data_IF_181287711162
#
_entry.id   IF_181287711162
#
_cell.length_a   1.000
_cell.length_b   1.000
_cell.length_c   1.000
_cell.angle_alpha   90.00
_cell.angle_beta   90.00
_cell.angle_gamma   90.00
#
_symmetry.space_group_name_H-M   'P 1'
#
loop_
_entity.id
_entity.type
_entity.pdbx_description
1 polymer ?
#
# COMPACT_ATOMS: atom_id res chain seq x y z
N UNK A 1 46.73 3.60 -8.54
CA UNK A 1 46.07 3.51 -7.30
C UNK A 1 44.81 3.26 -8.10
N UNK A 2 44.13 1.83 -7.73
CA UNK A 2 42.92 1.36 -8.87
C UNK A 2 41.85 1.78 -7.96
N UNK A 3 41.04 1.89 -9.08
CA UNK A 3 39.41 2.42 -8.58
C UNK A 3 38.97 1.12 -7.70
N UNK A 4 38.04 1.13 -6.64
CA UNK A 4 37.38 -0.41 -6.38
C UNK A 4 36.25 -0.91 -7.27
N UNK A 5 36.72 -2.09 -7.50
CA UNK A 5 35.84 -3.07 -8.42
C UNK A 5 34.27 -2.99 -7.89
N UNK A 6 33.32 -2.80 -8.53
CA UNK A 6 31.97 -2.33 -8.50
C UNK A 6 31.84 -3.93 -8.79
N UNK A 7 30.83 -4.49 -8.07
CA UNK A 7 30.09 -6.01 -7.82
C UNK A 7 29.80 -6.49 -8.59
N UNK A 8 30.02 -7.29 -9.63
CA UNK A 8 28.90 -8.00 -10.47
C UNK A 8 27.43 -8.25 -9.17
N UNK A 9 26.54 -8.20 -10.53
CA UNK A 9 25.24 -8.67 -9.98
C UNK A 9 24.46 -7.53 -9.20
N UNK A 10 24.83 -6.06 -9.66
CA UNK A 10 23.08 -5.68 -9.75
C UNK A 10 22.52 -4.94 -8.49
N UNK A 11 22.58 -5.41 -7.34
CA UNK A 11 21.89 -5.61 -5.94
C UNK A 11 22.96 -4.52 -5.08
N UNK A 12 23.30 -3.35 -4.63
CA UNK A 12 23.71 -2.98 -3.48
C UNK A 12 23.39 -3.53 -2.18
N UNK A 13 24.52 -4.16 -1.82
CA UNK A 13 23.98 -4.77 -0.35
C UNK A 13 23.63 -3.82 0.85
N UNK A 14 23.09 -4.17 1.70
CA UNK A 14 22.64 -3.13 2.79
C UNK A 14 23.84 -2.64 3.57
N UNK A 15 24.62 -3.32 3.83
CA UNK A 15 25.62 -2.13 4.19
C UNK A 15 26.35 -0.99 3.62
N UNK A 16 26.23 -1.03 2.23
CA UNK A 16 26.55 -0.48 1.41
C UNK A 16 25.54 1.15 1.04
N UNK A 17 24.32 0.38 0.96
CA UNK A 17 23.13 1.63 1.75
C UNK A 17 23.18 2.83 2.52
N UNK A 18 23.66 1.47 3.90
CA UNK A 18 23.83 2.38 5.01
C UNK A 18 25.15 3.58 5.23
N UNK A 19 25.99 3.14 4.58
CA UNK A 19 27.25 3.58 4.21
C UNK A 19 26.89 5.07 3.43
N UNK A 20 26.35 4.64 2.26
CA UNK A 20 25.64 6.00 1.45
C UNK A 20 24.62 6.53 2.40
N UNK A 21 23.70 6.08 2.62
CA UNK A 21 23.13 7.07 3.85
C UNK A 21 23.07 7.80 4.89
N UNK A 22 24.43 7.27 5.51
CA UNK A 22 25.67 7.79 6.90
C UNK A 22 26.17 9.25 5.89
N UNK A 23 26.73 9.12 4.79
CA UNK A 23 27.21 10.41 3.11
C UNK A 23 25.99 11.38 3.53
N UNK A 24 25.07 11.34 3.11
CA UNK A 24 24.24 12.44 2.89
C UNK A 24 23.83 12.63 4.31
N UNK A 25 23.61 11.99 5.56
CA UNK A 25 23.29 12.39 6.72
C UNK A 25 24.60 13.24 7.44
N UNK A 26 26.02 12.90 7.27
CA UNK A 26 26.95 13.57 7.89
C UNK A 26 27.19 14.99 6.84
N UNK A 27 26.63 14.88 5.31
CA UNK A 27 26.62 16.13 4.75
C UNK A 27 25.80 17.53 5.15
N UNK A 28 24.44 16.73 6.04
CA UNK A 28 24.11 18.23 6.86
C UNK A 28 23.31 18.57 6.39
N UNK A 29 22.59 19.88 6.60
CA UNK A 29 20.85 20.79 6.08
C UNK A 29 21.53 20.73 4.57
N UNK A 30 20.78 20.85 3.50
CA UNK A 30 20.37 21.65 2.30
C UNK A 30 21.03 23.41 2.99
N UNK A 31 21.73 23.97 1.69
CA UNK A 31 21.54 25.42 1.80
C UNK A 31 19.63 25.57 1.65
N UNK A 32 19.14 26.49 2.43
CA UNK A 32 17.74 27.31 2.15
C UNK A 32 17.60 28.14 0.78
N UNK A 33 16.79 27.04 0.81
CA UNK A 33 15.61 27.38 -0.65
C UNK A 33 14.86 28.20 -0.19
N UNK A 34 14.29 29.42 -1.15
CA UNK A 34 13.46 30.14 -0.97
C UNK A 34 12.25 29.58 -1.48
N UNK A 35 10.62 29.79 -0.96
CA UNK A 35 9.76 29.54 -2.16
C UNK A 35 9.91 30.12 -3.08
N UNK A 36 8.69 29.62 -3.97
CA UNK A 36 8.86 30.54 -5.12
C UNK A 36 7.84 32.02 -5.65
N UNK A 37 7.16 32.16 -4.18
CA UNK A 37 6.52 33.41 -4.12
C UNK A 37 6.30 33.77 -2.62
N UNK A 38 6.53 35.28 -2.34
CA UNK A 38 6.52 35.53 -1.11
C UNK A 38 5.09 34.50 -0.36
N UNK A 39 4.65 34.75 0.84
CA UNK A 39 3.12 34.54 1.20
C UNK A 39 2.29 35.66 0.48
N UNK A 40 1.17 34.88 -0.01
CA UNK A 40 0.52 36.18 -0.61
C UNK A 40 -1.19 35.47 -0.63
N UNK A 41 -1.97 36.13 -0.73
CA UNK A 41 -3.42 36.31 -0.26
C UNK A 41 -4.43 35.51 -1.43
N UNK A 42 -3.63 35.36 -2.49
CA UNK A 42 -4.09 34.60 -4.10
C UNK A 42 -4.10 32.90 -3.46
N UNK A 43 -2.88 32.74 -3.08
CA UNK A 43 -2.54 31.63 -3.17
C UNK A 43 -3.48 30.80 -1.55
N UNK A 44 -3.54 31.99 -0.24
CA UNK A 44 -4.45 31.95 0.70
C UNK A 44 -5.66 31.44 0.38
N UNK A 45 -6.40 32.09 -0.42
CA UNK A 45 -7.66 32.22 -1.13
C UNK A 45 -8.02 30.70 -1.51
N UNK A 46 -7.46 30.54 -2.69
CA UNK A 46 -6.86 29.13 -3.71
C UNK A 46 -7.01 28.18 -2.49
N UNK A 47 -6.15 28.20 -1.66
CA UNK A 47 -6.10 26.44 -0.35
C UNK A 47 -7.42 27.00 0.60
N UNK A 48 -7.74 27.93 0.85
CA UNK A 48 -9.40 27.93 2.12
C UNK A 48 -10.53 27.48 1.24
N UNK A 49 -10.47 27.53 0.02
CA UNK A 49 -11.53 27.71 -0.40
C UNK A 49 -11.77 25.93 -1.15
N UNK A 50 -10.17 25.01 -1.52
CA UNK A 50 -10.10 23.99 -1.69
C UNK A 50 -10.17 23.19 -0.76
N UNK A 51 -9.95 23.57 0.46
CA UNK A 51 -10.07 22.72 1.54
C UNK A 51 -11.06 23.10 2.71
N UNK A 52 -11.88 24.00 2.26
CA UNK A 52 -13.76 24.49 2.77
C UNK A 52 -13.14 24.67 3.91
N UNK A 53 -11.74 25.57 4.57
CA UNK A 53 -11.65 26.28 5.82
C UNK A 53 -12.24 27.49 5.76
N UNK A 54 -13.30 27.77 6.74
CA UNK A 54 -13.88 29.06 6.80
C UNK A 54 -13.44 29.53 7.88
N UNK A 55 -12.62 30.15 8.39
CA UNK A 55 -11.87 30.66 9.37
C UNK A 55 -11.49 31.72 8.77
N UNK A 56 -12.09 33.20 9.27
CA UNK A 56 -11.84 34.34 9.15
C UNK A 56 -10.82 35.07 9.35
N UNK A 57 -10.03 34.31 9.88
CA UNK A 57 -8.53 35.07 10.60
C UNK A 57 -7.58 35.32 8.92
N UNK A 58 -7.77 33.89 7.91
CA UNK A 58 -6.97 33.99 6.85
C UNK A 58 -7.40 34.72 5.73
N UNK A 59 -8.62 35.61 5.85
CA UNK A 59 -9.40 36.43 4.60
C UNK A 59 -9.98 38.09 4.63
N UNK A 60 -10.29 37.91 6.31
CA UNK A 60 -10.80 39.14 7.25
C UNK A 60 -9.55 39.98 8.16
N UNK A 61 -8.87 41.03 7.68
CA UNK A 61 -8.27 41.47 8.79
C UNK A 61 -9.04 42.62 9.87
N UNK A 62 -10.32 42.13 9.94
CA UNK A 62 -10.23 42.81 11.19
C UNK A 62 -10.94 41.54 12.05
N UNK A 63 -11.08 40.55 11.78
CA UNK A 63 -11.39 38.89 12.09
C UNK A 63 -10.23 38.34 13.19
N UNK A 64 -8.89 38.58 11.99
CA UNK A 64 -7.82 38.25 11.95
C UNK A 64 -6.92 39.46 13.59
N UNK A 65 -7.50 40.67 13.55
CA UNK A 65 -6.92 41.64 14.69
C UNK A 65 -7.68 41.40 16.03
N UNK A 66 -8.70 41.24 16.22
CA UNK A 66 -9.70 40.81 16.98
C UNK A 66 -9.36 39.51 17.64
N UNK A 67 -8.83 38.37 17.07
CA UNK A 67 -8.00 37.02 17.40
C UNK A 67 -6.54 37.33 17.86
N UNK A 68 -5.86 38.93 18.01
CA UNK A 68 -4.79 38.72 18.40
C UNK A 68 -3.70 38.98 17.46
N UNK A 69 -4.08 38.57 15.90
CA UNK A 69 -3.07 38.92 14.91
C UNK A 69 -2.79 40.15 15.00
N UNK A 70 -1.73 40.74 14.34
CA UNK A 70 -1.20 42.03 13.44
C UNK A 70 -2.12 42.42 12.16
N UNK A 71 -2.77 41.34 11.33
CA UNK A 71 -3.23 41.11 10.45
C UNK A 71 -3.99 40.03 9.69
N UNK A 72 -4.26 39.73 8.58
CA UNK A 72 -4.29 38.07 7.98
C UNK A 72 -3.05 37.35 8.13
N UNK A 73 -3.33 36.54 8.46
CA UNK A 73 -2.28 34.95 8.68
C UNK A 73 -2.50 34.11 7.63
N UNK A 74 -1.66 33.25 7.26
CA UNK A 74 -1.05 31.89 6.48
C UNK A 74 -1.74 31.11 7.52
N UNK A 75 -2.81 30.01 6.91
CA UNK A 75 -3.15 28.69 7.55
C UNK A 75 -1.88 28.06 7.84
N UNK A 76 -0.94 27.19 9.34
CA UNK A 76 -0.43 26.76 9.69
C UNK A 76 0.13 25.85 8.34
N UNK A 77 -0.68 24.94 8.08
CA UNK A 77 -0.92 24.25 7.12
C UNK A 77 -0.63 24.17 6.09
N UNK A 78 0.03 25.26 5.76
CA UNK A 78 0.51 25.88 4.35
C UNK A 78 1.96 25.85 4.23
N UNK A 79 2.53 26.02 5.52
CA UNK A 79 4.24 25.64 5.69
C UNK A 79 4.79 25.02 4.72
N UNK A 80 4.48 23.89 3.91
CA UNK A 80 5.17 23.10 3.30
C UNK A 80 4.80 24.17 1.64
N UNK A 81 3.60 24.39 1.32
CA UNK A 81 3.00 24.71 -0.02
C UNK A 81 4.03 25.89 -0.45
N UNK A 82 4.46 27.06 0.77
CA UNK A 82 5.04 27.95 -0.10
C UNK A 82 6.48 27.65 -1.00
N UNK A 83 7.14 26.46 -0.21
CA UNK A 83 8.47 25.86 -1.33
C UNK A 83 7.97 25.07 -1.63
N UNK A 84 6.60 24.56 -2.01
CA UNK A 84 6.73 23.17 -3.60
C UNK A 84 7.14 23.53 -4.86
N UNK A 85 7.85 23.04 -5.37
CA UNK A 85 8.40 23.19 -6.49
C UNK A 85 7.70 23.83 -7.85
N UNK A 86 6.50 23.35 -7.43
CA UNK A 86 5.62 23.88 -8.38
C UNK A 86 5.71 22.46 -9.67
N UNK A 87 5.24 23.09 -10.90
CA UNK A 87 4.88 21.51 -12.07
C UNK A 87 6.29 21.48 -13.05
N UNK A 88 7.01 22.32 -12.94
CA UNK A 88 8.45 22.12 -13.56
C UNK A 88 9.80 22.28 -12.71
N UNK A 89 9.63 22.47 -11.42
CA UNK A 89 10.50 23.03 -10.74
C UNK A 89 11.84 22.04 -10.24
N UNK A 90 12.76 21.74 -10.66
CA UNK A 90 14.15 20.88 -9.91
C UNK A 90 14.26 21.20 -8.96
N UNK A 91 14.99 19.75 -8.73
CA UNK A 91 15.79 19.39 -7.33
C UNK A 91 17.18 19.92 -7.07
N UNK A 92 17.27 20.87 -6.29
CA UNK A 92 18.74 21.17 -6.33
C UNK A 92 19.88 19.83 -5.69
N UNK A 93 21.18 20.40 -6.30
CA UNK A 93 22.04 19.29 -6.05
C UNK A 93 21.96 18.49 -4.40
N UNK A 94 22.01 19.20 -3.63
CA UNK A 94 22.18 19.17 -2.26
C UNK A 94 20.65 18.45 -1.56
N UNK A 95 19.60 18.55 -2.16
CA UNK A 95 18.63 17.99 -1.68
C UNK A 95 18.38 16.47 -0.87
N UNK A 96 18.35 16.37 0.45
CA UNK A 96 18.63 15.19 0.94
C UNK A 96 17.29 14.42 0.93
N UNK A 97 16.29 14.54 0.88
CA UNK A 97 15.55 13.60 0.15
C UNK A 97 15.55 13.72 -1.17
N UNK A 98 15.68 14.19 -2.01
CA UNK A 98 16.14 13.93 -3.22
C UNK A 98 17.54 12.68 -3.44
N UNK A 99 18.33 13.06 -3.02
CA UNK A 99 19.48 12.04 -2.77
C UNK A 99 19.26 10.45 -2.15
N UNK A 100 18.53 10.79 -1.11
CA UNK A 100 18.02 9.38 -0.21
C UNK A 100 17.33 8.66 -1.36
N UNK A 101 16.36 9.41 -1.74
CA UNK A 101 15.53 8.91 -2.70
C UNK A 101 15.78 8.08 -3.87
N UNK A 102 17.01 8.41 -4.79
CA UNK A 102 18.15 7.83 -5.65
C UNK A 102 18.61 6.89 -5.25
N UNK A 103 19.40 6.67 -3.59
CA UNK A 103 19.67 5.98 -3.24
C UNK A 103 19.03 4.72 -3.14
N UNK A 104 17.85 4.79 -2.52
CA UNK A 104 16.92 3.56 -2.77
C UNK A 104 16.20 3.49 -3.94
N UNK A 105 15.94 3.90 -5.09
CA UNK A 105 15.73 4.12 -6.19
C UNK A 105 16.72 3.56 -7.03
N UNK A 106 18.32 3.35 -6.72
CA UNK A 106 19.10 2.46 -7.40
C UNK A 106 19.56 1.53 -6.70
N UNK A 107 19.10 1.32 -5.40
CA UNK A 107 19.01 -0.38 -4.96
C UNK A 107 17.80 -1.05 -5.26
N UNK A 108 17.11 -0.50 -5.93
CA UNK A 108 16.18 -1.75 -6.50
C UNK A 108 14.50 -1.43 -5.58
N UNK A 109 14.78 -0.62 -4.89
CA UNK A 109 13.31 -0.09 -4.00
C UNK A 109 12.65 1.25 -4.42
N UNK A 110 12.11 1.20 -5.45
CA UNK A 110 11.25 1.84 -6.47
C UNK A 110 9.90 2.47 -6.00
N UNK A 111 9.07 1.75 -4.98
CA UNK A 111 8.02 2.25 -4.75
C UNK A 111 8.18 3.08 -3.90
N UNK A 112 7.13 4.01 -3.53
CA UNK A 112 6.99 5.14 -2.33
C UNK A 112 5.92 5.29 -2.09
N UNK A 113 6.09 5.21 -0.46
CA UNK A 113 4.94 5.93 0.26
C UNK A 113 4.89 6.81 1.40
N UNK A 114 4.65 7.57 1.49
CA UNK A 114 4.87 9.04 3.09
C UNK A 114 4.19 7.87 4.16
N UNK A 115 4.49 7.70 5.42
CA UNK A 115 4.52 7.08 6.62
C UNK A 115 3.54 8.22 7.82
N UNK A 116 4.72 9.12 8.32
CA UNK A 116 4.44 10.08 8.92
C UNK A 116 4.79 11.15 8.73
N UNK A 117 3.93 12.38 9.27
CA UNK A 117 4.26 13.83 9.07
C UNK A 117 4.08 14.39 10.41
N UNK A 118 5.09 14.31 11.43
CA UNK A 118 4.77 15.34 12.61
C UNK A 118 5.72 17.07 12.21
N UNK A 119 4.62 17.84 12.44
CA UNK A 119 4.87 19.35 12.00
C UNK A 119 4.67 19.99 13.41
N UNK A 120 5.60 21.38 13.52
CA UNK A 120 5.61 22.13 14.44
C UNK A 120 5.36 23.62 13.94
N UNK A 121 4.40 23.91 14.38
CA UNK A 121 4.59 25.46 14.20
C UNK A 121 4.98 26.44 15.13
N UNK A 122 6.04 27.07 14.89
CA UNK A 122 6.38 28.56 16.07
C UNK A 122 5.77 29.44 16.20
N UNK A 123 5.18 29.78 15.08
CA UNK A 123 3.78 30.90 14.85
C UNK A 123 3.47 31.19 13.45
N UNK A 124 2.05 31.81 13.49
CA UNK A 124 1.43 32.10 12.49
C UNK A 124 2.77 32.79 11.20
N UNK A 125 2.61 32.70 10.09
CA UNK A 125 3.03 33.56 9.15
C UNK A 125 2.02 34.37 8.47
N UNK A 126 2.79 35.80 7.45
CA UNK A 126 1.99 36.91 7.16
C UNK A 126 2.12 36.90 5.71
N UNK A 127 1.13 37.46 4.69
CA UNK A 127 1.36 37.90 3.75
C UNK A 127 2.29 38.94 3.86
N UNK A 128 3.25 39.10 2.16
CA UNK A 128 4.80 39.60 2.34
C UNK A 128 6.29 38.91 2.58
N UNK A 129 5.55 37.90 4.03
CA UNK A 129 7.23 37.19 4.55
C UNK A 129 7.34 36.08 3.23
N UNK A 130 8.67 36.24 2.92
CA UNK A 130 9.67 34.93 2.26
C UNK A 130 9.89 34.18 3.03
N UNK A 131 9.39 32.95 2.67
CA UNK A 131 9.59 31.34 3.26
C UNK A 131 10.91 30.87 2.54
N UNK A 132 11.95 30.16 3.23
CA UNK A 132 12.92 28.66 2.44
C UNK A 132 12.42 28.14 3.60
N UNK A 133 13.30 27.01 3.01
CA UNK A 133 13.14 25.10 3.05
C UNK A 133 14.42 25.16 3.36
N UNK A 134 15.02 24.63 4.65
CA UNK A 134 16.16 23.46 4.44
C UNK A 134 16.09 22.32 4.80
N UNK A 135 16.54 21.32 4.18
CA UNK A 135 16.17 19.69 4.73
C UNK A 135 17.22 19.16 5.17
N UNK A 136 17.40 18.50 6.30
CA UNK A 136 18.60 17.07 6.75
C UNK A 136 17.93 15.72 6.67
N UNK A 137 18.27 14.86 6.19
CA UNK A 137 18.36 13.25 6.58
C UNK A 137 18.60 13.07 7.83
N UNK A 138 17.83 12.69 8.74
CA UNK A 138 18.46 12.59 10.06
C UNK A 138 18.07 10.77 10.51
N UNK A 139 17.80 10.27 9.59
CA UNK A 139 17.16 8.85 9.91
C UNK A 139 17.13 7.86 9.14
N UNK A 140 17.73 6.52 9.13
CA UNK A 140 17.40 5.23 7.93
C UNK A 140 17.26 4.10 8.66
N UNK A 141 15.95 3.31 8.75
CA UNK A 141 15.86 2.25 9.26
C UNK A 141 15.36 1.44 8.14
N UNK A 142 16.18 0.49 7.75
CA UNK A 142 15.92 -1.07 7.10
C UNK A 142 17.17 -2.33 6.49
N UNK A 143 16.76 -3.33 6.02
CA UNK A 143 15.41 -3.06 5.46
C UNK A 143 14.88 -3.77 6.20
N UNK A 144 13.46 -3.93 6.20
CA UNK A 144 12.30 -4.24 7.29
C UNK A 144 11.23 -4.63 6.01
N UNK A 145 10.82 -5.84 6.74
CA UNK A 145 9.72 -6.73 6.16
C UNK A 145 8.41 -5.82 6.32
N UNK A 146 7.71 -5.27 5.53
CA UNK A 146 6.65 -4.43 5.72
C UNK A 146 5.39 -4.64 4.67
N UNK A 147 4.11 -4.47 4.88
CA UNK A 147 3.07 -4.48 4.30
C UNK A 147 3.05 -4.66 2.65
N UNK A 148 3.99 -3.99 2.61
CA UNK A 148 3.91 -3.32 1.52
C UNK A 148 4.88 -3.79 0.47
N UNK A 149 6.17 -5.05 1.07
CA UNK A 149 7.39 -5.46 0.71
C UNK A 149 8.59 -5.14 1.26
N UNK A 150 9.56 -5.73 0.88
CA UNK A 150 11.01 -5.28 1.44
C UNK A 150 11.10 -3.98 1.56
N UNK A 151 11.33 -3.01 2.34
CA UNK A 151 11.61 -1.56 2.32
C UNK A 151 12.52 -0.67 3.47
N UNK A 152 13.12 0.19 3.06
CA UNK A 152 13.94 1.43 3.81
C UNK A 152 12.58 2.47 4.51
N UNK A 153 12.71 2.76 5.67
CA UNK A 153 12.02 3.77 5.99
C UNK A 153 13.40 5.08 6.03
N UNK A 154 13.11 5.76 5.35
CA UNK A 154 13.89 7.66 6.24
C UNK A 154 13.21 9.03 6.28
N UNK A 155 13.61 9.02 7.50
CA UNK A 155 12.61 10.47 8.15
C UNK A 155 14.23 11.40 7.82
N UNK A 156 13.12 12.84 6.80
CA UNK A 156 14.15 14.55 6.52
C UNK A 156 13.11 15.11 7.76
N UNK A 157 13.94 15.79 8.52
CA UNK A 157 13.82 16.91 8.93
C UNK A 157 13.45 18.39 8.19
N UNK A 158 12.83 19.00 7.89
CA UNK A 158 12.56 20.02 6.95
C UNK A 158 12.10 21.34 8.00
N UNK A 159 13.14 22.21 7.88
CA UNK A 159 12.71 23.73 8.49
C UNK A 159 12.18 24.77 7.46
N UNK A 160 11.69 25.33 7.99
CA UNK A 160 11.10 26.64 7.09
C UNK A 160 11.34 27.66 8.19
N UNK A 161 11.86 28.58 7.66
CA UNK A 161 12.79 29.93 7.80
C UNK A 161 11.97 30.92 7.26
N UNK A 162 12.12 32.14 7.86
CA UNK A 162 11.74 33.45 7.19
C UNK A 162 12.98 34.57 7.39
N UNK A 163 13.21 35.68 6.12
CA UNK A 163 14.70 36.39 6.51
C UNK A 163 14.07 37.14 7.21
N UNK A 164 14.56 38.20 7.84
CA UNK A 164 14.56 39.83 8.53
C UNK A 164 15.43 40.23 7.49
N UNK A 165 15.24 41.95 7.53
CA UNK A 165 15.64 43.07 6.51
C UNK A 165 17.83 43.06 7.27
N UNK A 166 17.60 42.49 8.28
CA UNK A 166 19.10 42.21 9.07
C UNK A 166 20.30 40.76 8.70
N UNK A 167 19.75 39.80 7.94
CA UNK A 167 20.17 38.55 7.26
C UNK A 167 19.74 37.54 8.23
N UNK A 168 19.59 37.80 9.37
CA UNK A 168 18.88 36.84 10.27
C UNK A 168 17.44 36.04 9.85
N UNK A 169 17.32 34.83 10.21
CA UNK A 169 16.30 33.69 9.43
C UNK A 169 15.77 33.28 10.77
N UNK A 170 14.35 33.56 10.86
CA UNK A 170 13.45 33.45 12.26
C UNK A 170 12.80 31.87 11.70
N UNK A 171 13.11 30.81 12.49
CA UNK A 171 12.44 29.28 12.36
C UNK A 171 10.68 29.83 12.28
N UNK A 172 9.82 29.26 11.65
CA UNK A 172 8.70 29.82 11.61
C UNK A 172 7.61 28.37 11.99
N UNK A 173 8.54 27.37 11.03
CA UNK A 173 7.81 25.48 11.39
C UNK A 173 9.19 24.74 11.07
N UNK A 174 8.27 23.63 11.36
CA UNK A 174 9.43 22.56 11.47
C UNK A 174 8.31 21.05 10.84
N UNK A 175 8.84 20.36 10.46
CA UNK A 175 8.34 19.01 9.92
C UNK A 175 9.39 17.88 9.79
N UNK A 176 9.25 16.91 10.71
CA UNK A 176 9.74 15.32 10.41
C UNK A 176 8.75 14.62 9.36
N UNK A 177 9.54 14.40 8.32
CA UNK A 177 8.45 13.37 7.52
C UNK A 177 9.44 12.40 6.75
N UNK A 178 8.60 11.00 7.65
CA UNK A 178 9.14 9.50 6.91
C UNK A 178 8.42 9.10 6.08
N UNK A 179 9.20 8.56 5.40
CA UNK A 179 8.78 7.85 3.88
C UNK A 179 9.43 6.47 4.09
N UNK A 180 8.34 5.56 3.69
CA UNK A 180 8.82 4.16 3.45
C UNK A 180 9.22 3.82 1.74
N UNK A 181 10.61 3.42 0.97
CA UNK A 181 10.63 3.03 -0.03
C UNK A 181 10.65 1.33 -0.40
N UNK A 182 10.25 1.16 -1.15
CA UNK A 182 10.04 -0.60 -0.91
C UNK A 182 10.06 -0.71 -2.49
N UNK A 183 10.75 -2.43 -1.77
CA UNK A 183 10.59 -2.84 -3.75
C UNK A 183 9.13 -3.14 -4.37
N UNK A 184 9.15 -2.75 -5.29
CA UNK A 184 7.62 -2.93 -6.34
C UNK A 184 7.35 -4.84 -5.76
N UNK A 185 6.04 -4.66 -5.36
CA UNK A 185 5.91 -6.28 -5.47
C UNK A 185 6.19 -6.97 -7.01
N UNK A 186 7.65 -7.77 -6.59
CA UNK A 186 8.10 -8.90 -7.59
C UNK A 186 7.27 -8.93 -8.49
N UNK A 187 7.34 -8.77 -9.62
CA UNK A 187 6.35 -9.49 -10.55
C UNK A 187 7.07 -11.24 -10.48
N UNK A 188 5.98 -11.64 -9.56
CA UNK A 188 6.19 -13.28 -9.84
C UNK A 188 6.08 -13.39 -11.35
N UNK A 189 7.18 -14.32 -11.63
CA UNK A 189 7.10 -15.10 -13.46
C UNK A 189 6.05 -15.21 -13.72
N UNK A 190 4.95 -14.38 -14.75
CA UNK A 190 3.12 -15.01 -14.68
C UNK A 190 3.90 -16.53 -14.79
N UNK A 191 2.37 -16.97 -14.11
CA UNK A 191 2.47 -18.46 -14.60
C UNK A 191 2.20 -18.76 -16.10
N UNK A 192 2.71 -19.71 -16.86
CA UNK A 192 2.61 -19.99 -17.85
C UNK A 192 0.70 -19.63 -18.47
N UNK A 193 0.81 -18.59 -19.33
CA UNK A 193 -0.58 -18.24 -20.02
C UNK A 193 -1.58 -19.50 -19.85
N UNK A 194 -2.22 -19.68 -18.85
CA UNK A 194 -3.63 -20.68 -19.20
C UNK A 194 -4.51 -19.45 -20.04
N UNK A 195 -4.81 -20.03 -20.85
CA UNK A 195 -5.93 -19.10 -21.55
C UNK A 195 -7.07 -18.23 -20.65
N UNK A 196 -6.77 -16.78 -20.79
CA UNK A 196 -7.79 -16.14 -19.46
C UNK A 196 -8.89 -16.23 -20.25
N UNK A 197 -9.41 -17.20 -18.82
CA UNK A 197 -10.92 -16.96 -18.77
C UNK A 197 -11.49 -15.34 -18.63
N UNK A 198 -12.68 -15.24 -19.52
CA UNK A 198 -13.03 -14.09 -19.26
C UNK A 198 -13.80 -13.47 -17.81
N UNK A 199 -13.39 -12.19 -17.25
CA UNK A 199 -13.38 -11.91 -16.23
C UNK A 199 -15.03 -11.73 -16.01
N UNK A 200 -16.31 -12.73 -15.00
CA UNK A 200 -17.47 -13.13 -15.13
C UNK A 200 -18.16 -11.22 -15.46
N UNK A 201 -18.82 -11.02 -16.30
CA UNK A 201 -19.86 -10.01 -16.48
C UNK A 201 -20.69 -9.35 -15.29
N UNK A 202 -21.27 -10.43 -14.38
CA UNK A 202 -21.78 -9.73 -13.64
C UNK A 202 -20.25 -8.89 -12.03
N UNK A 203 -19.53 -9.29 -12.48
CA UNK A 203 -18.63 -8.62 -11.15
C UNK A 203 -17.53 -7.67 -12.20
N UNK A 204 -17.67 -6.17 -11.26
CA UNK A 204 -17.06 -5.12 -11.70
C UNK A 204 -15.40 -5.33 -10.74
N UNK A 205 -14.32 -5.55 -11.22
CA UNK A 205 -12.90 -5.77 -10.93
C UNK A 205 -12.84 -4.93 -9.77
N UNK A 206 -13.09 -2.92 -10.34
CA UNK A 206 -12.11 -2.43 -9.65
C UNK A 206 -13.00 -1.88 -8.57
N UNK A 207 -14.49 -3.02 -8.06
CA UNK A 207 -14.90 -2.12 -7.08
C UNK A 207 -15.22 -3.82 -6.18
N UNK A 208 -15.01 -4.62 -6.78
CA UNK A 208 -14.45 -5.70 -5.37
C UNK A 208 -13.60 -5.63 -4.35
N UNK A 209 -13.88 -6.05 -3.33
CA UNK A 209 -13.46 -6.13 -2.13
C UNK A 209 -11.80 -7.44 -2.40
N UNK A 210 -10.68 -7.11 -2.59
CA UNK A 210 -9.68 -8.03 -2.58
C UNK A 210 -9.10 -8.39 -1.60
N UNK A 211 -9.42 -9.99 -1.00
CA UNK A 211 -8.67 -10.36 -0.19
C UNK A 211 -6.93 -10.06 -0.06
N UNK A 212 -7.14 -9.61 1.27
CA UNK A 212 -5.96 -9.86 1.76
C UNK A 212 -4.73 -10.89 2.40
N UNK A 213 -3.92 -11.57 1.64
CA UNK A 213 -2.64 -12.14 1.89
C UNK A 213 -2.35 -12.02 3.14
N UNK A 214 -2.17 -12.59 4.37
CA UNK A 214 -1.50 -12.82 5.41
C UNK A 214 -0.29 -13.61 5.44
N UNK A 215 0.87 -13.82 6.10
CA UNK A 215 1.84 -14.73 6.25
C UNK A 215 1.02 -16.22 5.93
N UNK A 216 0.36 -16.07 7.16
CA UNK A 216 -0.42 -17.66 7.69
C UNK A 216 -1.51 -18.04 6.67
N UNK A 217 -1.31 -17.26 5.75
CA UNK A 217 -2.44 -17.44 4.49
C UNK A 217 -2.05 -17.18 3.41
N UNK A 218 -1.11 -16.94 3.14
CA UNK A 218 -0.01 -16.99 2.00
C UNK A 218 -0.07 -18.37 0.93
N UNK A 219 0.38 -19.46 1.42
CA UNK A 219 -0.09 -20.81 1.29
C UNK A 219 -1.37 -21.12 0.38
N UNK A 220 -2.65 -20.67 0.99
CA UNK A 220 -3.50 -20.72 0.18
C UNK A 220 -4.20 -19.54 -0.62
N UNK A 221 -3.92 -18.56 -0.36
CA UNK A 221 -3.60 -17.23 -1.73
C UNK A 221 -2.98 -17.65 -2.70
N UNK A 222 -1.43 -18.42 -2.75
CA UNK A 222 -0.95 -18.51 -3.79
C UNK A 222 -1.27 -19.70 -4.60
N UNK A 223 -1.85 -20.44 -3.94
CA UNK A 223 -2.78 -21.83 -4.08
C UNK A 223 -3.36 -21.65 -5.35
N UNK A 224 -4.68 -20.51 -4.74
CA UNK A 224 -5.88 -20.05 -5.20
C UNK A 224 -5.56 -19.14 -6.89
N UNK A 225 -4.27 -18.26 -6.33
CA UNK A 225 -3.67 -18.22 -7.98
C UNK A 225 -2.78 -18.69 -8.84
N UNK A 226 -2.36 -20.28 -8.17
CA UNK A 226 -1.80 -21.62 -9.40
C UNK A 226 -3.11 -22.14 -9.81
N UNK A 227 -4.07 -22.02 -9.42
CA UNK A 227 -5.67 -22.69 -9.13
C UNK A 227 -5.62 -24.12 -8.67
N UNK A 228 -5.00 -23.61 -7.66
CA UNK A 228 -5.08 -24.85 -6.57
C UNK A 228 -5.65 -24.66 -5.41
N UNK A 229 -6.53 -25.93 -4.84
CA UNK A 229 -7.30 -25.37 -3.23
C UNK A 229 -6.20 -26.33 -2.06
N UNK A 230 -5.28 -25.97 -1.73
CA UNK A 230 -4.89 -25.73 -0.64
C UNK A 230 -5.10 -25.74 0.77
N UNK A 231 -5.27 -26.86 1.91
CA UNK A 231 -5.52 -26.87 2.95
C UNK A 231 -4.99 -27.04 3.50
N UNK A 232 -4.55 -26.49 4.97
CA UNK A 232 -3.81 -26.06 5.59
C UNK A 232 -3.65 -27.75 6.47
N UNK A 233 -2.64 -28.91 6.78
CA UNK A 233 -2.17 -29.66 7.22
C UNK A 233 -1.33 -29.60 8.31
N UNK A 234 -2.07 -29.86 10.18
CA UNK A 234 -1.45 -29.54 11.30
C UNK A 234 -0.21 -30.70 11.43
N UNK A 235 0.80 -30.71 12.39
CA UNK A 235 1.72 -30.97 12.66
C UNK A 235 0.91 -32.91 12.81
N UNK A 236 -0.32 -33.21 13.33
CA UNK A 236 -0.66 -34.67 13.63
C UNK A 236 -1.47 -34.60 12.68
N UNK A 237 -0.92 -34.33 11.06
CA UNK A 237 -1.83 -34.77 10.15
C UNK A 237 -3.59 -34.70 9.83
N UNK A 238 -4.11 -33.51 10.71
CA UNK A 238 -5.42 -33.45 10.78
C UNK A 238 -5.65 -31.99 9.59
N UNK A 239 -6.46 -32.25 9.29
CA UNK A 239 -6.75 -30.49 8.37
C UNK A 239 -7.90 -29.45 8.31
N UNK A 240 -7.33 -28.30 7.96
CA UNK A 240 -8.01 -27.02 8.89
C UNK A 240 -8.03 -25.92 7.68
N UNK A 241 -9.66 -25.70 7.71
CA UNK A 241 -9.95 -24.79 7.23
C UNK A 241 -11.02 -23.61 8.24
N UNK A 242 -11.27 -22.32 8.39
CA UNK A 242 -10.05 -21.79 7.85
C UNK A 242 -8.92 -22.28 8.57
N UNK A 243 -7.29 -21.20 7.63
CA UNK A 243 -6.30 -21.51 8.27
C UNK A 243 -6.30 -21.26 10.00
N UNK A 244 -5.59 -21.61 10.86
CA UNK A 244 -5.16 -21.66 12.05
C UNK A 244 -3.84 -20.64 11.95
N UNK A 245 -4.01 -19.13 12.76
CA UNK A 245 -2.36 -18.97 12.20
C UNK A 245 -1.48 -18.51 13.41
N UNK A 246 -1.67 -19.90 14.54
CA UNK A 246 -0.59 -20.09 15.65
C UNK A 246 0.05 -21.71 15.48
N UNK A 247 0.37 -21.77 14.66
CA UNK A 247 1.09 -23.68 14.47
C UNK A 247 2.61 -23.10 15.21
N UNK A 248 2.76 -23.93 16.88
CA UNK A 248 3.95 -23.92 17.31
C UNK A 248 4.83 -25.15 16.23
N UNK A 249 5.71 -24.20 15.48
CA UNK A 249 6.93 -24.37 14.57
C UNK A 249 8.41 -24.18 15.12
N UNK A 250 9.18 -25.06 16.06
CA UNK A 250 10.67 -25.29 15.95
C UNK A 250 11.12 -23.96 14.83
N UNK A 251 11.71 -23.09 14.91
CA UNK A 251 12.71 -21.87 14.15
C UNK A 251 13.64 -22.84 13.46
N UNK A 252 13.87 -23.29 12.00
CA UNK A 252 14.96 -23.51 11.66
C UNK A 252 16.50 -23.10 11.91
N UNK A 253 18.03 -23.42 12.21
CA UNK A 253 18.54 -23.30 12.50
C UNK A 253 19.21 -21.59 12.01
N UNK A 254 18.82 -20.85 10.94
CA UNK A 254 18.87 -19.51 10.42
C UNK A 254 17.84 -18.70 11.20
N UNK A 255 17.29 -19.24 12.06
CA UNK A 255 15.96 -18.46 12.86
C UNK A 255 14.53 -18.18 12.45
N UNK A 256 14.72 -18.71 10.80
CA UNK A 256 13.12 -18.05 10.08
C UNK A 256 12.38 -19.42 10.53
N UNK A 257 11.20 -19.68 10.29
CA UNK A 257 9.48 -20.02 10.56
C UNK A 257 9.11 -20.90 9.67
N UNK A 258 8.99 -22.15 9.48
CA UNK A 258 8.85 -23.09 8.13
C UNK A 258 7.24 -22.81 7.76
N UNK A 259 7.00 -22.88 6.52
CA UNK A 259 6.18 -22.36 5.53
C UNK A 259 5.04 -23.37 6.34
N UNK A 260 3.78 -23.06 6.23
CA UNK A 260 2.31 -23.74 6.58
C UNK A 260 2.61 -24.85 5.72
N UNK A 261 2.35 -26.39 6.21
CA UNK A 261 2.31 -27.41 5.52
C UNK A 261 0.72 -27.68 5.29
N UNK A 262 0.45 -27.88 3.94
CA UNK A 262 -0.27 -27.96 2.94
C UNK A 262 -0.94 -29.60 2.00
N UNK A 263 -1.99 -29.56 2.03
CA UNK A 263 -2.47 -30.52 1.05
C UNK A 263 -3.00 -29.79 -0.18
N UNK A 264 -2.97 -30.14 -1.09
CA UNK A 264 -3.57 -30.04 -2.39
C UNK A 264 -5.27 -30.59 -2.69
N UNK A 265 -6.06 -29.83 -2.54
CA UNK A 265 -7.68 -30.91 -2.52
C UNK A 265 -7.71 -30.96 -3.91
N UNK A 266 -8.91 -32.26 -3.97
CA UNK A 266 -9.38 -32.34 -5.42
C UNK A 266 -10.07 -31.25 -6.06
N UNK A 267 -10.84 -30.22 -4.75
CA UNK A 267 -11.92 -29.07 -5.19
C UNK A 267 -13.05 -29.61 -5.16
N UNK A 268 -13.64 -30.70 -4.70
CA UNK A 268 -15.20 -31.49 -4.89
C UNK A 268 -15.49 -31.49 -3.43
N UNK A 269 -17.19 -31.29 -3.50
CA UNK A 269 -17.58 -30.99 -2.23
C UNK A 269 -19.21 -31.16 -2.55
N UNK A 270 -19.69 -30.88 -1.41
CA UNK A 270 -20.93 -31.04 -1.11
C UNK A 270 -21.59 -29.68 -0.72
N UNK A 271 -22.49 -28.93 -1.23
CA UNK A 271 -23.42 -27.77 -0.55
C UNK A 271 -23.64 -28.11 0.89
N UNK A 272 -22.93 -28.15 2.10
CA UNK A 272 -23.35 -28.04 3.58
C UNK A 272 -24.82 -27.26 3.81
N UNK A 273 -24.69 -25.99 3.16
CA UNK A 273 -25.47 -24.83 3.62
C UNK A 273 -25.23 -23.95 2.66
N UNK A 274 -25.93 -22.95 2.65
CA UNK A 274 -26.24 -21.82 2.04
C UNK A 274 -27.13 -21.03 2.21
N UNK A 275 -26.65 -19.14 2.03
CA UNK A 275 -27.79 -18.22 1.73
C UNK A 275 -27.66 -17.46 0.29
N UNK A 276 -28.53 -17.25 0.05
CA UNK A 276 -28.94 -16.09 -1.21
C UNK A 276 -29.22 -14.85 -0.99
N UNK A 277 -27.74 -13.99 -0.99
CA UNK A 277 -27.47 -12.34 -0.55
C UNK A 277 -28.37 -11.88 -1.91
N UNK A 278 -29.82 -11.33 -1.61
CA UNK A 278 -30.79 -10.27 -2.08
C UNK A 278 -30.35 -8.83 -1.60
N UNK A 279 -29.97 -8.46 -0.78
CA UNK A 279 -29.74 -7.03 -0.23
C UNK A 279 -28.42 -7.21 0.97
N UNK A 280 -27.94 -5.64 1.43
CA UNK A 280 -28.08 -4.48 0.39
C UNK A 280 -27.35 -5.05 -0.64
N UNK A 281 -27.04 -4.01 -1.51
CA UNK A 281 -25.95 -4.29 -2.54
C UNK A 281 -24.64 -4.16 -2.61
N UNK A 282 -23.67 -5.29 -2.57
CA UNK A 282 -22.82 -5.56 -2.58
C UNK A 282 -21.44 -4.62 -3.82
N UNK A 283 -20.67 -3.63 -3.32
CA UNK A 283 -19.62 -3.49 -4.20
C UNK A 283 -19.30 -4.00 -5.68
N UNK A 284 -19.34 -3.73 -7.03
CA UNK A 284 -18.87 -5.12 -8.08
C UNK A 284 -19.57 -5.90 -7.60
N UNK A 285 -20.59 -6.45 -7.27
CA UNK A 285 -21.55 -7.61 -7.33
C UNK A 285 -22.99 -6.95 -8.00
N UNK A 286 -23.34 -8.21 -9.30
CA UNK A 286 -24.98 -8.54 -8.98
C UNK A 286 -25.57 -8.97 -8.45
N UNK A 287 -27.12 -8.61 -7.95
CA UNK A 287 -27.61 -9.65 -6.94
C UNK A 287 -28.85 -10.49 -8.00
N UNK A 288 -29.13 -11.66 -6.90
CA UNK A 288 -29.02 -11.74 -6.34
C UNK A 288 -27.74 -12.72 -6.60
N UNK A 289 -26.54 -13.51 -5.77
CA UNK A 289 -26.01 -14.19 -5.84
C UNK A 289 -26.24 -15.29 -4.62
N UNK A 290 -25.64 -16.38 -4.87
CA UNK A 290 -25.16 -17.21 -4.01
C UNK A 290 -23.92 -17.74 -3.09
N UNK A 291 -24.19 -17.44 -1.74
CA UNK A 291 -22.78 -18.06 -0.63
C UNK A 291 -23.05 -19.57 -0.21
N UNK A 292 -22.43 -20.37 -0.72
CA UNK A 292 -22.14 -21.35 0.35
C UNK A 292 -21.34 -21.86 0.73
N UNK A 293 -21.69 -22.41 1.46
CA UNK A 293 -20.60 -23.58 2.60
C UNK A 293 -20.82 -24.91 2.18
N UNK A 294 -19.56 -25.16 1.32
CA UNK A 294 -18.93 -26.62 0.88
C UNK A 294 -18.38 -27.03 1.75
N UNK A 295 -18.91 -28.61 2.10
CA UNK A 295 -18.00 -29.81 2.67
C UNK A 295 -17.46 -30.32 1.46
N UNK A 296 -16.25 -30.46 2.06
CA UNK A 296 -14.87 -31.04 0.73
C UNK A 296 -15.54 -32.04 1.03
N UNK A 297 -14.61 -33.04 0.33
CA UNK A 297 -14.53 -34.98 0.36
C UNK A 297 -13.25 -35.21 1.15
N UNK A 298 -12.43 -34.02 1.45
CA UNK A 298 -11.26 -33.83 2.17
C UNK A 298 -12.03 -33.80 3.63
N UNK A 299 -12.73 -33.65 3.95
CA UNK A 299 -13.57 -33.31 5.57
C UNK A 299 -13.48 -32.20 6.17
N UNK A 300 -13.21 -30.79 5.42
CA UNK A 300 -13.17 -29.64 5.57
C UNK A 300 -14.37 -28.49 5.02
N UNK A 301 -14.91 -27.70 5.70
CA UNK A 301 -15.70 -26.52 4.99
C UNK A 301 -15.17 -25.65 4.95
N UNK A 302 -15.23 -25.26 3.51
CA UNK A 302 -14.73 -23.64 2.96
C UNK A 302 -16.24 -22.83 1.99
N UNK A 303 -16.05 -21.71 2.98
CA UNK A 303 -17.31 -20.69 2.32
C UNK A 303 -16.72 -20.06 0.91
N UNK A 304 -17.36 -20.17 -0.08
CA UNK A 304 -17.18 -19.73 -1.39
C UNK A 304 -18.86 -19.26 -2.20
N UNK A 305 -18.78 -18.35 -3.21
CA UNK A 305 -19.89 -17.77 -3.73
C UNK A 305 -20.50 -19.24 -5.00
N UNK A 306 -21.55 -19.58 -5.12
CA UNK A 306 -22.17 -20.50 -5.92
C UNK A 306 -22.15 -19.73 -7.36
N UNK A 307 -21.45 -20.71 -8.28
CA UNK A 307 -21.87 -19.81 -9.82
C UNK A 307 -22.24 -21.12 -10.73
N UNK A 308 -22.85 -20.34 -11.89
CA UNK A 308 -23.55 -21.44 -13.09
C UNK A 308 -24.90 -21.85 -12.20
N UNK A 309 -25.91 -21.65 -11.52
CA UNK A 309 -26.52 -21.92 -10.96
C UNK A 309 -27.65 -20.56 -10.64
N UNK A 310 -29.18 -21.12 -10.39
CA UNK A 310 -30.17 -19.92 -9.99
C UNK A 310 -30.25 -20.43 -9.13
N UNK A 311 -30.75 -19.30 -7.96
CA UNK A 311 -30.82 -19.35 -6.33
C UNK A 311 -31.75 -20.30 -5.82
N UNK A 312 -32.62 -20.42 -6.62
CA UNK A 312 -34.12 -21.42 -6.76
C UNK A 312 -33.94 -22.87 -7.14
N UNK A 313 -32.72 -23.25 -7.91
CA UNK A 313 -31.96 -24.60 -8.15
C UNK A 313 -31.39 -25.37 -6.96
N UNK A 314 -30.44 -24.10 -5.84
CA UNK A 314 -29.63 -24.83 -5.33
C UNK A 314 -30.41 -25.90 -4.26
N UNK A 315 -29.55 -26.72 -3.73
CA UNK A 315 -30.32 -27.59 -2.91
C UNK A 315 -29.04 -27.96 -1.81
N UNK A 316 -29.13 -28.41 -0.54
CA UNK A 316 -28.15 -29.15 0.06
C UNK A 316 -28.05 -30.47 -0.57
N UNK A 317 -26.56 -30.72 -0.06
CA UNK A 317 -26.22 -32.25 -0.80
C UNK A 317 -25.59 -31.95 -2.21
N UNK A 318 -26.44 -30.92 -2.68
CA UNK A 318 -25.96 -30.50 -4.23
C UNK A 318 -24.20 -30.82 -4.51
N UNK A 319 -23.77 -31.79 -5.48
CA UNK A 319 -22.40 -31.70 -5.70
C UNK A 319 -21.70 -30.62 -6.51
N UNK A 320 -20.68 -30.11 -6.12
CA UNK A 320 -19.84 -28.62 -6.52
C UNK A 320 -18.66 -29.10 -6.63
N UNK A 321 -18.11 -28.55 -7.48
CA UNK A 321 -16.29 -28.48 -7.43
C UNK A 321 -16.07 -26.47 -7.26
N UNK A 322 -14.73 -26.66 -7.12
CA UNK A 322 -13.61 -25.62 -7.11
C UNK A 322 -14.02 -24.60 -8.43
N UNK A 323 -14.10 -23.48 -8.67
CA UNK A 323 -13.56 -22.76 -10.08
C UNK A 323 -12.91 -21.37 -9.58
N UNK A 324 -12.42 -21.27 -10.36
CA UNK A 324 -11.53 -20.06 -10.42
C UNK A 324 -11.78 -18.53 -11.15
N UNK A 325 -11.80 -17.48 -10.18
CA UNK A 325 -12.15 -16.26 -11.45
C UNK A 325 -11.02 -15.24 -11.43
N UNK A 326 -10.28 -15.41 -12.29
CA UNK A 326 -9.01 -14.63 -12.54
C UNK A 326 -9.32 -13.15 -13.26
N UNK A 327 -8.46 -12.47 -12.90
CA UNK A 327 -9.15 -10.45 -12.94
C UNK A 327 -7.73 -9.70 -12.88
N UNK A 328 -7.27 -9.63 -14.34
CA UNK A 328 -6.48 -8.91 -14.74
C UNK A 328 -5.97 -7.55 -14.06
N UNK A 329 -4.42 -7.50 -14.28
CA UNK A 329 -3.73 -6.31 -13.82
C UNK A 329 -4.30 -5.32 -14.47
N UNK A 330 -4.51 -4.16 -13.86
CA UNK A 330 -5.40 -2.69 -14.10
C UNK A 330 -4.15 -1.99 -13.80
N UNK A 331 -3.45 -1.09 -14.93
CA UNK A 331 -2.66 -0.70 -14.56
C UNK A 331 -2.48 0.65 -14.54
N UNK A 332 -4.02 1.19 -14.71
CA UNK A 332 -4.37 2.79 -14.33
C UNK A 332 -5.01 2.93 -13.08
N UNK A 333 -5.35 1.52 -12.65
CA UNK A 333 -6.10 1.46 -11.21
C UNK A 333 -4.60 1.59 -10.46
N UNK A 334 -3.21 0.94 -10.78
CA UNK A 334 -2.06 0.56 -9.98
C UNK A 334 -2.00 -1.14 -9.29
N UNK A 335 -3.09 -1.85 -9.85
CA UNK A 335 -3.33 -3.47 -9.41
C UNK A 335 -2.62 -4.49 -10.00
N UNK A 336 -1.88 -5.45 -9.35
CA UNK A 336 -1.69 -6.50 -9.87
C UNK A 336 -2.93 -7.33 -10.21
N UNK A 337 -2.67 -8.65 -10.90
CA UNK A 337 -3.72 -9.51 -11.09
C UNK A 337 -3.70 -10.45 -9.60
N UNK A 338 -5.03 -10.97 -9.72
CA UNK A 338 -5.59 -11.85 -8.60
C UNK A 338 -6.91 -12.58 -8.57
N UNK A 339 -6.81 -13.65 -8.11
CA UNK A 339 -7.37 -15.15 -8.53
C UNK A 339 -8.68 -14.96 -7.28
N UNK A 340 -9.79 -15.23 -7.62
CA UNK A 340 -10.64 -15.74 -6.39
C UNK A 340 -10.77 -17.33 -6.81
N UNK A 341 -11.52 -18.12 -5.70
CA UNK A 341 -12.05 -19.41 -5.60
C UNK A 341 -13.45 -18.92 -5.33
N UNK A 342 -14.31 -20.18 -6.16
CA UNK A 342 -16.01 -20.05 -6.11
C UNK A 342 -15.77 -21.57 -6.18
N UNK A 343 -17.25 -21.71 -6.23
CA UNK A 343 -17.99 -22.96 -6.24
C UNK A 343 -18.98 -23.13 -7.41
N UNK A 344 -19.07 -24.18 -8.32
CA UNK A 344 -19.86 -24.18 -9.48
C UNK A 344 -20.42 -25.81 -9.79
N UNK A 345 -21.66 -25.88 -9.95
CA UNK A 345 -22.26 -27.77 -9.63
C UNK A 345 -21.19 -28.48 -10.50
N UNK A 346 -21.05 -29.22 -9.71
CA UNK A 346 -20.37 -30.79 -10.82
C UNK A 346 -21.19 -31.00 -11.60
N UNK A 347 -21.37 -31.31 -13.01
CA UNK A 347 -22.00 -31.55 -13.98
C UNK A 347 -22.20 -33.37 -14.16
N UNK A 348 -23.13 -34.38 -13.48
CA UNK A 348 -22.98 -35.68 -13.58
C UNK A 348 -22.62 -35.79 -14.97
N UNK A 349 -21.81 -36.31 -14.73
CA UNK A 349 -21.36 -37.48 -16.59
C UNK A 349 -22.57 -38.29 -16.14
N UNK A 350 -23.79 -38.31 -16.92
CA UNK A 350 -24.84 -39.48 -16.86
C UNK A 350 -24.23 -40.36 -18.07
N UNK A 351 -23.69 -41.35 -17.68
CA UNK A 351 -22.77 -42.36 -18.58
C UNK A 351 -22.12 -43.62 -17.96
N UNK A 352 -22.44 -43.91 -16.98
CA UNK A 352 -22.36 -45.72 -16.76
C UNK A 352 -23.83 -46.05 -16.64
N UNK A 353 -24.74 -46.86 -17.45
CA UNK A 353 -25.38 -47.51 -17.34
C UNK A 353 -25.11 -49.10 -17.79
N UNK A 354 -25.26 -50.16 -17.25
CA UNK A 354 -25.10 -51.47 -17.60
C UNK A 354 -24.62 -51.89 -18.49
#
# INVERSE_FOLDING_TARGET
MSAPELARDGVVGDEAIRAAAQEIIDAGPSSPVAGRDPINQPMINNWVEAMGDTNPVYTDAHAAREAGHPGIVAPPAMAQVWTMRGLHGVRTADDPLGRASELFDEAGFTSVVATNCDTVYHRYTRPGEEVALSAELVEVVGPKNTALGEGWFFTTRNVWSVGGETGEREVVAEMRFRILKFRPAAQSAAPEQVPAAATPEDLDPARLLRPSASRDTAFFWEGVAAHELRIQRDGDGALRHPPVPATWKPREADGTVPPTDYVVAAGTGVVYSYVVHRAPKVPGRRLPFVVALVELDEGVRMLGELRGVEPDDVSIGMRVRATYLDFPADEAAGTAAWTLHAWEPATTTEGESA
#
